data_IF_575903355460
#
_entry.id   IF_575903355460
#
_cell.length_a   1.000
_cell.length_b   1.000
_cell.length_c   1.000
_cell.angle_alpha   90.00
_cell.angle_beta   90.00
_cell.angle_gamma   90.00
#
_symmetry.space_group_name_H-M   'P 1'
#
loop_
_entity.id
_entity.type
_entity.pdbx_description
1 polymer ?
#
# COMPACT_ATOMS: atom_id res chain seq x y z
N UNK A 1 -14.80 57.71 39.56
CA UNK A 1 -14.45 57.65 37.58
C UNK A 1 -15.43 56.41 37.03
N UNK A 2 -16.07 56.69 35.93
CA UNK A 2 -17.11 56.08 35.69
C UNK A 2 -16.95 54.48 34.97
N UNK A 3 -17.70 53.57 35.46
CA UNK A 3 -18.22 52.28 34.99
C UNK A 3 -18.79 52.34 33.19
N UNK A 4 -17.98 51.55 32.30
CA UNK A 4 -18.39 51.51 31.03
C UNK A 4 -19.75 50.68 30.31
N UNK A 5 -20.37 50.86 29.53
CA UNK A 5 -21.91 50.15 29.38
C UNK A 5 -21.27 48.87 28.59
N UNK A 6 -21.58 48.01 28.84
CA UNK A 6 -22.12 47.12 27.66
C UNK A 6 -23.17 46.80 26.49
N UNK A 7 -22.33 47.10 25.44
CA UNK A 7 -23.45 47.38 24.32
C UNK A 7 -23.76 46.09 23.90
N UNK A 8 -25.18 45.71 24.04
CA UNK A 8 -25.42 44.44 23.62
C UNK A 8 -25.81 44.61 22.14
N UNK A 9 -25.18 44.22 20.95
CA UNK A 9 -25.88 43.42 20.21
C UNK A 9 -26.39 42.12 19.74
N UNK A 10 -27.35 42.23 19.51
CA UNK A 10 -27.76 40.63 19.51
C UNK A 10 -27.47 39.91 18.40
N UNK A 11 -26.83 39.02 18.36
CA UNK A 11 -26.88 38.36 16.76
C UNK A 11 -28.12 37.77 16.27
N UNK A 12 -28.37 38.09 14.75
CA UNK A 12 -29.93 37.14 14.47
C UNK A 12 -29.42 35.80 14.10
N UNK A 13 -30.54 35.28 14.99
CA UNK A 13 -30.84 33.69 14.92
C UNK A 13 -30.98 33.48 13.19
N UNK A 14 -29.90 32.72 12.80
CA UNK A 14 -29.98 31.79 11.53
C UNK A 14 -31.08 30.88 11.74
N UNK A 15 -32.51 31.36 10.98
CA UNK A 15 -32.77 30.18 10.66
C UNK A 15 -32.16 28.84 9.64
N UNK A 16 -31.80 27.88 10.46
CA UNK A 16 -31.60 26.75 9.28
C UNK A 16 -32.50 26.33 8.73
N UNK A 17 -32.93 26.17 7.09
CA UNK A 17 -33.48 25.96 6.44
C UNK A 17 -33.39 24.24 6.86
N UNK A 18 -34.67 23.66 7.40
CA UNK A 18 -34.49 22.02 7.45
C UNK A 18 -34.67 21.75 6.11
N UNK A 19 -33.39 21.81 5.07
CA UNK A 19 -33.74 20.45 4.19
C UNK A 19 -34.29 19.18 5.01
N UNK A 20 -35.93 18.48 4.52
CA UNK A 20 -35.77 17.47 4.66
C UNK A 20 -35.44 16.46 3.39
N UNK A 21 -34.12 15.92 3.77
CA UNK A 21 -33.64 14.93 3.02
C UNK A 21 -34.65 13.95 3.53
N UNK A 22 -35.29 13.78 2.48
CA UNK A 22 -36.11 12.29 2.26
C UNK A 22 -35.33 11.15 2.05
N UNK A 23 -34.56 10.36 3.72
CA UNK A 23 -34.06 9.72 3.56
C UNK A 23 -34.84 8.93 3.04
N UNK A 24 -34.73 8.17 1.77
CA UNK A 24 -35.09 6.74 1.13
C UNK A 24 -34.40 5.62 2.33
N UNK A 25 -35.31 5.56 3.44
CA UNK A 25 -35.53 3.86 4.04
C UNK A 25 -35.33 3.08 3.43
N UNK A 26 -34.54 2.55 2.45
CA UNK A 26 -33.85 1.60 2.20
C UNK A 26 -33.43 0.68 3.37
N UNK A 27 -34.81 0.28 4.14
CA UNK A 27 -34.15 -1.04 4.99
C UNK A 27 -33.81 -2.35 4.20
N UNK A 28 -32.52 -2.09 4.07
CA UNK A 28 -31.30 -3.53 3.95
C UNK A 28 -31.53 -3.90 5.55
N UNK A 29 -32.79 -5.02 5.76
CA UNK A 29 -32.79 -5.79 6.53
C UNK A 29 -31.87 -6.56 6.51
N UNK A 30 -30.64 -5.82 7.32
CA UNK A 30 -29.62 -6.62 7.74
C UNK A 30 -29.55 -8.38 8.09
N UNK A 31 -30.31 -9.45 7.23
CA UNK A 31 -30.57 -10.16 7.54
C UNK A 31 -28.67 -10.74 7.98
N UNK A 32 -28.98 -10.42 9.37
CA UNK A 32 -27.70 -11.58 10.22
C UNK A 32 -28.44 -12.94 10.32
N UNK A 33 -27.95 -13.48 8.98
CA UNK A 33 -27.73 -14.72 8.95
C UNK A 33 -26.74 -15.47 9.56
N UNK A 34 -27.35 -15.17 10.83
CA UNK A 34 -26.45 -16.93 12.07
C UNK A 34 -25.50 -17.21 10.68
N UNK A 35 -24.10 -17.04 10.66
CA UNK A 35 -23.44 -18.04 10.17
C UNK A 35 -23.32 -19.33 10.93
N UNK A 36 -24.37 -20.31 10.85
CA UNK A 36 -24.75 -21.86 10.80
C UNK A 36 -22.99 -22.18 10.96
N UNK A 37 -22.32 -22.46 11.79
CA UNK A 37 -21.01 -22.89 11.38
C UNK A 37 -21.36 -24.06 10.83
N UNK A 38 -20.83 -23.67 9.30
CA UNK A 38 -21.19 -24.92 7.99
C UNK A 38 -19.86 -26.10 8.45
N UNK A 39 -20.55 -26.41 8.40
CA UNK A 39 -19.11 -28.36 8.84
C UNK A 39 -18.87 -28.18 7.62
N UNK A 40 -17.01 -28.92 7.04
CA UNK A 40 -16.66 -28.55 6.48
C UNK A 40 -17.24 -29.69 5.91
N UNK A 41 -17.14 -29.92 4.56
CA UNK A 41 -17.42 -31.23 3.75
C UNK A 41 -16.16 -32.51 3.90
N UNK A 42 -17.10 -33.60 4.30
CA UNK A 42 -16.14 -34.58 4.15
C UNK A 42 -15.18 -34.85 2.97
N UNK A 43 -13.94 -34.95 3.33
CA UNK A 43 -12.58 -35.38 2.82
C UNK A 43 -12.18 -36.78 2.99
N UNK A 44 -11.91 -37.58 1.79
CA UNK A 44 -11.37 -38.62 2.12
C UNK A 44 -10.46 -39.09 1.81
N UNK A 45 -9.54 -39.64 3.28
CA UNK A 45 -8.46 -39.17 3.49
C UNK A 45 -7.80 -40.96 3.02
N UNK A 46 -6.89 -40.77 2.18
CA UNK A 46 -5.65 -41.53 1.54
C UNK A 46 -5.95 -43.36 2.65
N UNK A 47 -6.03 -44.55 2.29
CA UNK A 47 -6.08 -45.31 3.39
C UNK A 47 -4.47 -46.28 2.79
N UNK A 48 -4.11 -45.79 1.66
CA UNK A 48 -2.66 -45.77 1.52
C UNK A 48 -1.58 -45.71 1.21
N UNK A 49 -0.46 -45.86 1.13
CA UNK A 49 0.71 -45.30 0.60
C UNK A 49 0.75 -44.66 -0.73
N UNK A 50 0.57 -45.64 -1.84
CA UNK A 50 0.21 -45.61 -3.33
C UNK A 50 -0.90 -44.68 -3.34
N UNK A 51 -2.16 -44.43 -2.63
CA UNK A 51 -2.91 -43.77 -2.95
C UNK A 51 -2.47 -42.26 -2.87
N UNK A 52 -1.89 -41.67 -1.17
CA UNK A 52 -0.97 -41.36 -0.85
C UNK A 52 -0.17 -40.32 -1.83
N UNK A 53 0.82 -41.04 -2.52
CA UNK A 53 1.67 -40.64 -3.65
C UNK A 53 0.59 -40.34 -4.63
N UNK A 54 -0.29 -40.83 -5.59
CA UNK A 54 -0.78 -40.17 -6.58
C UNK A 54 -1.69 -38.97 -6.17
N UNK A 55 -2.48 -38.84 -4.91
CA UNK A 55 -2.64 -37.36 -4.45
C UNK A 55 -1.51 -36.40 -4.41
N UNK A 56 -0.62 -36.58 -4.21
CA UNK A 56 0.66 -35.47 -3.90
C UNK A 56 1.11 -35.22 -5.19
N UNK A 57 0.77 -36.26 -6.22
CA UNK A 57 1.38 -36.55 -7.86
C UNK A 57 0.04 -35.21 -7.86
N UNK A 58 -0.68 -35.40 -8.31
CA UNK A 58 -2.01 -34.43 -8.31
C UNK A 58 -1.79 -32.87 -7.97
N UNK A 59 -1.60 -33.10 -6.32
CA UNK A 59 -1.41 -31.50 -6.11
C UNK A 59 -0.51 -30.80 -6.62
N UNK A 60 0.49 -31.78 -6.74
CA UNK A 60 1.97 -30.76 -7.40
C UNK A 60 1.46 -30.52 -9.27
N UNK A 61 0.60 -31.23 -9.40
CA UNK A 61 0.72 -31.17 -11.24
C UNK A 61 -0.69 -29.68 -11.00
N UNK A 62 -1.81 -29.59 -10.04
CA UNK A 62 -2.65 -28.55 -9.90
C UNK A 62 -1.74 -27.34 -9.94
N UNK A 63 -0.93 -27.24 -8.30
CA UNK A 63 0.09 -26.55 -8.16
C UNK A 63 1.14 -25.73 -9.79
N UNK A 64 1.50 -26.32 -10.08
CA UNK A 64 2.55 -25.94 -11.45
C UNK A 64 1.28 -25.32 -12.34
N UNK A 65 0.28 -25.91 -12.66
CA UNK A 65 -0.71 -25.64 -13.61
C UNK A 65 -1.17 -24.22 -12.72
N UNK A 66 -1.53 -23.66 -11.34
CA UNK A 66 -1.94 -22.30 -10.62
C UNK A 66 -0.76 -22.05 -11.00
N UNK A 67 0.29 -21.99 -10.93
CA UNK A 67 1.68 -21.12 -11.33
C UNK A 67 1.93 -20.63 -12.93
N UNK A 68 2.20 -21.44 -13.47
CA UNK A 68 1.53 -21.45 -15.11
C UNK A 68 0.75 -19.92 -15.36
N UNK A 69 -0.71 -20.73 -15.03
CA UNK A 69 -1.59 -19.44 -15.66
C UNK A 69 -1.49 -18.02 -14.81
N UNK A 70 -0.91 -18.13 -13.36
CA UNK A 70 -0.28 -16.56 -13.11
C UNK A 70 0.97 -16.31 -13.83
N UNK A 71 1.34 -16.91 -14.17
CA UNK A 71 2.57 -16.50 -15.16
C UNK A 71 2.17 -15.68 -16.11
N UNK A 72 0.76 -16.34 -17.02
CA UNK A 72 0.23 -16.61 -18.48
C UNK A 72 -0.56 -14.72 -18.06
N UNK A 73 -1.39 -14.65 -16.94
CA UNK A 73 -2.20 -13.41 -16.42
C UNK A 73 -1.17 -12.72 -16.29
N UNK A 74 0.21 -12.49 -15.56
CA UNK A 74 1.22 -11.32 -15.18
C UNK A 74 1.45 -10.67 -17.25
N UNK A 75 1.87 -11.62 -17.50
CA UNK A 75 2.33 -11.25 -18.70
C UNK A 75 1.24 -10.80 -19.95
N UNK A 76 0.47 -11.18 -19.72
CA UNK A 76 -0.64 -10.50 -20.06
C UNK A 76 -0.93 -9.19 -19.63
N UNK A 77 -1.35 -8.80 -18.43
CA UNK A 77 -1.22 -7.71 -17.56
C UNK A 77 -0.12 -6.66 -18.23
N UNK A 78 0.97 -7.25 -18.31
CA UNK A 78 2.12 -6.05 -18.82
C UNK A 78 2.37 -5.71 -20.19
N UNK A 79 1.51 -7.15 -21.68
CA UNK A 79 1.46 -6.67 -22.62
C UNK A 79 -0.20 -5.39 -22.43
N UNK A 80 -0.95 -5.34 -21.60
CA UNK A 80 -2.02 -4.65 -21.66
C UNK A 80 -1.51 -3.10 -21.22
N UNK A 81 -0.79 -2.90 -20.35
CA UNK A 81 0.18 -1.52 -19.28
C UNK A 81 0.93 -1.17 -20.40
N UNK A 82 2.08 -1.90 -21.06
CA UNK A 82 2.29 -1.51 -22.28
C UNK A 82 2.01 -0.56 -23.39
N UNK A 83 0.82 -1.44 -23.78
CA UNK A 83 -0.29 -0.83 -24.72
C UNK A 83 -0.81 0.33 -24.62
N UNK A 84 -1.55 -0.14 -23.07
CA UNK A 84 -1.74 1.24 -22.61
C UNK A 84 -0.92 2.23 -22.45
N UNK A 85 0.72 2.25 -22.24
CA UNK A 85 1.03 3.33 -22.01
C UNK A 85 1.54 4.22 -23.20
N UNK A 86 1.50 3.07 -24.51
CA UNK A 86 1.92 3.33 -25.92
C UNK A 86 1.14 4.48 -26.28
N UNK A 87 -0.25 3.98 -26.08
CA UNK A 87 -1.35 5.52 -26.20
C UNK A 87 -1.75 6.32 -25.66
N UNK A 88 -1.16 6.26 -24.20
CA UNK A 88 -1.09 7.48 -23.48
C UNK A 88 0.29 8.32 -23.58
N UNK A 89 1.61 7.61 -23.70
CA UNK A 89 2.21 8.82 -24.43
C UNK A 89 2.11 9.98 -25.35
N UNK A 90 1.50 9.81 -26.44
CA UNK A 90 1.36 10.78 -27.09
C UNK A 90 0.41 11.71 -26.80
N UNK A 91 -0.35 11.39 -26.28
CA UNK A 91 -1.56 12.37 -25.46
C UNK A 91 -1.05 13.30 -24.06
N UNK A 92 -0.15 12.31 -23.47
CA UNK A 92 0.39 13.05 -22.32
C UNK A 92 1.28 14.21 -23.01
N UNK A 93 2.02 14.19 -24.07
CA UNK A 93 2.96 14.96 -24.89
C UNK A 93 2.42 15.95 -24.89
N UNK A 94 1.29 15.43 -26.08
CA UNK A 94 0.09 17.15 -26.48
C UNK A 94 0.07 17.91 -25.19
N UNK A 95 -0.48 17.16 -24.14
CA UNK A 95 -0.74 17.68 -23.11
C UNK A 95 0.04 18.62 -22.22
N UNK A 96 1.17 18.15 -22.13
CA UNK A 96 1.96 19.65 -21.91
C UNK A 96 2.48 20.27 -22.65
N UNK A 97 2.69 20.35 -23.89
CA UNK A 97 2.87 20.80 -24.95
C UNK A 97 1.91 22.04 -24.80
N UNK A 98 0.28 21.56 -25.07
CA UNK A 98 -0.93 22.27 -24.56
C UNK A 98 -0.64 23.41 -23.08
N UNK A 99 -0.25 22.75 -22.54
CA UNK A 99 -0.24 23.30 -21.04
C UNK A 99 1.02 24.81 -21.04
N UNK A 100 1.84 24.35 -21.72
CA UNK A 100 3.04 25.22 -21.98
C UNK A 100 2.61 26.70 -22.55
N UNK A 101 1.58 26.37 -23.35
CA UNK A 101 1.35 27.42 -24.80
C UNK A 101 0.50 28.50 -24.01
N UNK A 102 -0.27 27.57 -22.75
CA UNK A 102 -1.64 28.08 -22.00
C UNK A 102 -0.72 28.60 -20.90
N UNK A 103 0.47 28.48 -20.19
CA UNK A 103 0.99 29.03 -19.43
C UNK A 103 1.77 30.25 -19.90
N UNK A 104 2.58 29.96 -20.69
CA UNK A 104 3.36 31.46 -22.08
C UNK A 104 1.88 32.50 -22.00
N UNK A 105 1.16 31.99 -22.50
CA UNK A 105 -0.63 33.26 -22.75
C UNK A 105 -0.54 33.60 -21.02
N UNK A 106 -1.01 32.68 -20.15
CA UNK A 106 -1.17 33.35 -18.88
C UNK A 106 -0.32 34.50 -18.34
N UNK A 107 0.65 34.63 -18.91
CA UNK A 107 1.80 35.21 -18.40
C UNK A 107 1.25 36.68 -19.08
N UNK A 108 0.55 36.81 -19.88
CA UNK A 108 0.62 37.87 -20.66
C UNK A 108 -0.88 38.69 -19.98
N UNK A 109 -1.63 37.50 -20.32
CA UNK A 109 -3.35 37.72 -19.91
C UNK A 109 -3.75 37.80 -18.62
N UNK A 110 -3.20 37.26 -17.80
CA UNK A 110 -3.69 37.24 -16.23
C UNK A 110 -3.83 38.68 -15.86
N UNK A 111 -3.22 39.66 -16.02
CA UNK A 111 -3.42 41.11 -15.02
C UNK A 111 -4.92 41.28 -15.98
N UNK A 112 -5.27 41.45 -17.13
CA UNK A 112 -6.41 41.82 -17.74
C UNK A 112 -7.46 41.08 -17.10
N UNK A 113 -7.13 39.92 -16.88
CA UNK A 113 -8.55 38.37 -16.93
C UNK A 113 -8.82 38.43 -15.40
N UNK A 114 -7.90 39.05 -14.54
CA UNK A 114 -7.88 39.01 -13.27
C UNK A 114 -8.22 40.13 -12.62
N UNK A 115 -8.06 41.42 -13.41
CA UNK A 115 -7.96 42.97 -13.07
C UNK A 115 -6.70 42.78 -11.32
N UNK A 116 -6.03 42.06 -11.21
CA UNK A 116 -5.15 41.78 -10.14
C UNK A 116 -5.95 41.67 -8.80
N UNK A 117 -7.00 41.27 -9.03
CA UNK A 117 -7.83 40.84 -7.49
C UNK A 117 -7.84 39.95 -7.46
N UNK A 118 -7.60 38.34 -8.24
CA UNK A 118 -7.52 37.39 -7.93
C UNK A 118 -6.79 36.25 -8.86
N UNK A 119 -6.33 34.79 -7.95
CA UNK A 119 -5.57 34.19 -8.70
C UNK A 119 -5.54 33.50 -9.67
N UNK A 120 -6.85 33.44 -10.00
CA UNK A 120 -7.66 32.34 -10.59
C UNK A 120 -8.57 32.33 -11.23
N UNK A 121 -8.80 32.58 -12.87
CA UNK A 121 -10.06 32.59 -13.46
C UNK A 121 -10.88 31.20 -14.22
N UNK A 122 -11.97 30.86 -14.20
CA UNK A 122 -13.13 29.83 -15.04
C UNK A 122 -13.22 30.40 -16.30
N UNK A 123 -12.66 29.21 -17.28
CA UNK A 123 -12.17 29.49 -18.55
C UNK A 123 -12.75 28.16 -18.94
N UNK A 124 -13.80 27.75 -20.15
CA UNK A 124 -13.46 26.72 -20.47
C UNK A 124 -14.38 25.69 -19.90
N UNK A 125 -14.94 25.62 -18.69
CA UNK A 125 -15.34 24.43 -17.61
C UNK A 125 -13.98 24.44 -16.66
N UNK A 126 -13.00 24.66 -17.05
CA UNK A 126 -11.27 24.27 -16.62
C UNK A 126 -11.24 25.94 -15.48
N UNK A 127 -10.76 25.46 -14.34
CA UNK A 127 -10.05 26.74 -13.51
C UNK A 127 -8.26 26.81 -13.64
N UNK A 128 -8.06 28.07 -14.40
CA UNK A 128 -6.19 28.62 -14.78
C UNK A 128 -6.16 29.15 -13.70
N UNK A 129 -4.77 29.39 -13.30
CA UNK A 129 -4.39 30.29 -12.26
C UNK A 129 -3.19 30.10 -11.71
N UNK A 130 -2.45 30.57 -10.73
CA UNK A 130 -1.63 30.64 -10.29
C UNK A 130 -1.28 30.20 -8.74
N UNK A 131 -0.71 29.10 -7.89
CA UNK A 131 -1.20 28.45 -6.87
C UNK A 131 0.44 28.48 -6.60
N UNK A 132 0.50 28.82 -5.30
CA UNK A 132 2.06 28.70 -4.29
C UNK A 132 1.73 27.36 -3.88
N UNK A 133 3.12 26.78 -4.64
CA UNK A 133 3.16 24.89 -4.04
C UNK A 133 3.24 24.72 -2.60
N UNK A 134 2.80 23.62 -1.71
CA UNK A 134 3.05 23.53 0.01
C UNK A 134 4.87 23.18 -0.33
N UNK A 135 5.12 23.66 0.56
CA UNK A 135 6.54 23.89 1.21
C UNK A 135 6.92 22.90 1.13
N UNK A 136 8.40 22.50 0.68
CA UNK A 136 8.72 21.42 0.86
C UNK A 136 10.36 21.62 1.46
N UNK A 137 10.86 20.83 2.50
CA UNK A 137 12.45 20.76 2.98
C UNK A 137 13.05 20.29 1.87
N UNK A 138 14.43 21.44 1.43
CA UNK A 138 15.31 21.19 1.02
C UNK A 138 16.35 21.00 1.81
N UNK A 139 17.37 20.46 1.74
CA UNK A 139 18.60 19.92 2.31
C UNK A 139 19.83 20.00 1.44
N UNK A 140 20.77 20.91 0.92
CA UNK A 140 21.42 20.94 -0.16
C UNK A 140 22.63 20.54 0.87
N UNK A 141 22.59 19.28 -0.22
CA UNK A 141 23.94 18.54 -0.86
C UNK A 141 24.39 17.95 0.64
N UNK A 142 23.13 17.50 1.55
CA UNK A 142 23.34 16.59 3.30
C UNK A 142 22.14 15.27 2.29
N UNK A 143 22.73 14.49 3.24
CA UNK A 143 21.84 13.33 3.13
C UNK A 143 20.79 13.23 4.36
N UNK A 144 19.30 12.66 4.05
CA UNK A 144 18.76 12.58 4.89
C UNK A 144 18.80 11.70 6.54
N UNK A 145 19.76 11.22 6.25
CA UNK A 145 19.53 10.63 7.44
C UNK A 145 21.11 11.31 8.17
N UNK A 146 22.08 11.78 7.78
CA UNK A 146 22.96 12.36 8.15
C UNK A 146 22.25 13.65 9.26
N UNK A 147 20.99 14.22 8.56
CA UNK A 147 20.84 15.41 8.73
C UNK A 147 19.36 15.05 10.23
N UNK A 148 19.21 13.71 9.82
CA UNK A 148 18.46 12.93 10.88
C UNK A 148 19.33 12.76 12.26
N UNK A 149 20.61 12.04 12.35
CA UNK A 149 21.88 12.39 13.05
C UNK A 149 21.99 13.25 13.68
N UNK A 150 22.41 14.14 13.15
CA UNK A 150 22.61 15.86 13.44
C UNK A 150 20.95 16.47 14.35
N UNK A 151 20.25 15.89 13.97
CA UNK A 151 19.12 16.52 14.78
C UNK A 151 18.83 15.82 15.99
N UNK A 152 19.67 14.84 16.28
CA UNK A 152 18.89 13.70 17.02
C UNK A 152 20.32 14.11 18.03
N UNK A 153 21.29 14.19 17.22
CA UNK A 153 23.08 14.88 18.65
C UNK A 153 22.56 15.97 18.98
N UNK A 154 21.47 17.14 18.30
CA UNK A 154 21.11 18.39 19.37
C UNK A 154 20.36 18.25 20.15
N UNK A 155 19.51 17.60 20.01
CA UNK A 155 18.74 16.98 21.07
C UNK A 155 17.26 17.32 20.38
N UNK A 156 16.96 17.87 18.99
CA UNK A 156 16.06 18.26 18.61
C UNK A 156 14.50 17.35 17.93
N UNK A 157 14.27 16.06 18.99
CA UNK A 157 13.12 15.14 18.83
C UNK A 157 11.95 15.67 17.93
N UNK A 158 11.21 17.01 18.46
CA UNK A 158 10.30 17.34 17.46
C UNK A 158 10.49 17.73 16.14
N UNK A 159 11.36 17.78 15.66
CA UNK A 159 11.63 17.40 14.62
C UNK A 159 11.64 16.25 13.51
N UNK A 160 11.89 15.09 14.58
CA UNK A 160 11.75 13.89 14.25
C UNK A 160 10.90 13.16 14.48
N UNK A 161 10.18 12.14 13.67
CA UNK A 161 9.25 11.33 14.09
C UNK A 161 9.71 9.74 14.68
N UNK A 162 9.99 9.38 15.77
CA UNK A 162 10.36 8.23 15.98
C UNK A 162 9.17 7.20 15.64
N UNK A 163 9.36 6.00 15.53
CA UNK A 163 8.98 4.65 14.96
C UNK A 163 9.06 3.61 15.89
N UNK A 164 8.44 3.02 17.00
CA UNK A 164 9.42 1.96 17.85
C UNK A 164 8.42 0.66 16.96
N UNK A 165 9.40 -0.12 16.82
CA UNK A 165 8.73 -1.84 16.63
C UNK A 165 9.56 -2.68 17.80
N UNK A 166 8.17 -3.77 17.46
CA UNK A 166 8.85 -4.53 18.69
C UNK A 166 9.69 -5.86 17.92
N UNK A 167 11.33 -5.86 18.08
CA UNK A 167 11.50 -7.26 18.05
C UNK A 167 11.19 -8.19 18.78
N UNK A 168 10.27 -9.10 17.26
CA UNK A 168 10.35 -10.14 17.94
C UNK A 168 10.65 -11.57 17.95
N UNK A 169 12.28 -11.32 17.28
CA UNK A 169 12.90 -12.49 17.50
C UNK A 169 13.80 -12.51 18.46
N UNK A 170 13.84 -11.25 19.18
CA UNK A 170 14.62 -11.17 19.71
C UNK A 170 13.55 -11.44 21.26
N UNK A 171 12.36 -11.52 21.16
CA UNK A 171 11.45 -11.66 22.38
C UNK A 171 11.45 -12.79 22.37
N UNK A 172 11.19 -13.89 21.69
CA UNK A 172 11.13 -15.13 21.56
C UNK A 172 12.30 -15.62 21.88
N UNK A 173 13.74 -15.42 21.09
CA UNK A 173 14.60 -15.86 22.41
C UNK A 173 14.78 -15.39 23.57
N UNK A 174 14.43 -14.14 24.17
CA UNK A 174 14.29 -13.85 25.45
C UNK A 174 13.73 -15.13 26.15
N UNK A 175 12.15 -15.12 25.88
CA UNK A 175 11.16 -16.36 25.95
C UNK A 175 11.89 -17.79 26.58
N UNK A 176 12.45 -18.23 25.41
CA UNK A 176 13.14 -18.99 25.21
C UNK A 176 14.04 -19.49 25.76
N UNK A 177 15.23 -18.61 26.53
CA UNK A 177 15.72 -18.67 27.23
C UNK A 177 15.91 -18.36 28.27
N UNK A 178 14.65 -18.21 28.45
CA UNK A 178 14.36 -17.76 30.09
C UNK A 178 15.08 -16.64 30.92
N UNK A 179 15.50 -15.59 29.68
CA UNK A 179 16.44 -14.87 30.21
C UNK A 179 15.65 -13.20 31.47
N UNK A 180 15.93 -12.85 31.91
CA UNK A 180 14.97 -11.65 32.98
C UNK A 180 14.16 -11.05 31.93
N UNK A 181 14.54 -10.59 30.85
CA UNK A 181 13.55 -10.28 29.65
C UNK A 181 12.81 -10.42 29.73
N UNK A 182 13.10 -12.16 29.06
CA UNK A 182 11.73 -13.65 28.85
C UNK A 182 10.55 -13.39 30.38
N UNK A 183 11.18 -13.30 31.23
CA UNK A 183 10.01 -13.55 32.69
C UNK A 183 9.37 -12.21 32.38
N UNK A 184 10.06 -10.67 32.40
CA UNK A 184 8.94 -9.43 32.09
C UNK A 184 7.89 -9.93 31.01
N UNK A 185 8.34 -10.00 29.74
CA UNK A 185 7.72 -10.74 28.68
C UNK A 185 6.23 -11.24 28.94
N UNK A 186 6.83 -12.45 30.14
CA UNK A 186 6.18 -13.70 30.42
C UNK A 186 4.82 -13.07 30.86
N UNK A 187 5.39 -11.80 32.23
CA UNK A 187 4.21 -11.84 33.10
C UNK A 187 3.68 -10.09 32.47
N UNK A 188 3.92 -9.75 31.12
CA UNK A 188 3.50 -8.60 30.33
C UNK A 188 2.17 -9.66 29.53
N UNK A 189 1.93 -10.79 29.35
CA UNK A 189 1.61 -11.78 28.83
C UNK A 189 2.19 -12.44 27.08
N UNK A 190 3.11 -12.09 26.94
CA UNK A 190 3.84 -12.76 26.00
C UNK A 190 3.85 -13.76 25.75
N UNK A 191 3.58 -14.90 25.01
CA UNK A 191 3.67 -16.43 24.91
C UNK A 191 4.81 -16.72 23.42
N UNK A 192 5.58 -17.63 23.98
CA UNK A 192 5.84 -18.39 22.42
C UNK A 192 4.98 -19.55 22.15
N UNK A 193 4.56 -19.19 21.09
CA UNK A 193 3.06 -20.32 20.45
C UNK A 193 3.53 -20.98 19.43
N UNK A 194 3.88 -22.36 19.12
CA UNK A 194 4.30 -23.14 18.31
C UNK A 194 3.66 -24.24 18.12
N UNK A 195 2.85 -24.34 17.27
CA UNK A 195 2.31 -25.86 16.70
C UNK A 195 3.13 -26.41 15.94
N UNK A 196 3.27 -27.87 15.76
CA UNK A 196 3.44 -28.87 14.50
C UNK A 196 2.36 -29.00 13.78
N UNK A 197 2.47 -28.41 12.63
CA UNK A 197 1.96 -27.94 11.04
C UNK A 197 2.10 -29.01 10.48
N UNK A 198 1.12 -29.40 9.43
CA UNK A 198 1.00 -30.86 8.16
C UNK A 198 1.91 -29.70 7.18
N UNK A 199 2.63 -30.63 6.48
CA UNK A 199 3.46 -29.45 5.43
C UNK A 199 3.38 -30.80 3.89
N UNK A 200 3.35 -29.80 2.94
CA UNK A 200 3.94 -30.73 1.32
C UNK A 200 5.08 -29.53 0.60
N UNK A 201 5.85 -29.86 1.22
CA UNK A 201 6.72 -29.33 0.06
C UNK A 201 7.28 -30.13 -1.40
N UNK A 202 8.10 -29.19 -2.89
CA UNK A 202 8.30 -29.62 -3.10
C UNK A 202 10.01 -29.91 -3.31
N UNK A 203 10.07 -30.99 -3.64
CA UNK A 203 11.89 -31.41 -3.45
C UNK A 203 12.50 -30.71 -4.11
N UNK A 204 13.58 -29.88 -3.74
CA UNK A 204 14.06 -28.81 -4.35
C UNK A 204 14.85 -29.76 -5.31
N UNK A 205 14.77 -29.00 -6.79
CA UNK A 205 15.51 -30.02 -7.99
C UNK A 205 16.96 -30.15 -7.84
N UNK A 206 17.92 -30.87 -7.47
CA UNK A 206 19.22 -31.23 -7.54
C UNK A 206 20.01 -31.11 -8.51
N UNK A 207 20.12 -30.09 -9.16
CA UNK A 207 20.87 -29.60 -10.19
C UNK A 207 22.38 -30.90 -10.57
N UNK A 208 21.93 -31.99 -11.54
CA UNK A 208 23.12 -32.80 -11.83
C UNK A 208 24.04 -31.74 -12.74
N UNK A 209 24.91 -31.99 -12.48
CA UNK A 209 25.84 -31.58 -12.71
C UNK A 209 25.93 -32.38 -14.30
N UNK A 210 26.59 -32.24 -15.41
CA UNK A 210 26.17 -33.23 -16.64
C UNK A 210 27.84 -33.40 -16.58
N UNK A 211 28.06 -34.68 -16.55
CA UNK A 211 29.05 -35.43 -16.56
C UNK A 211 29.57 -35.32 -17.52
N UNK A 212 30.41 -35.23 -18.42
CA UNK A 212 31.48 -35.27 -19.51
C UNK A 212 31.63 -36.49 -20.21
N UNK A 213 30.63 -37.01 -21.27
CA UNK A 213 31.11 -38.62 -21.93
C UNK A 213 32.44 -38.04 -22.25
N UNK A 214 33.16 -38.72 -21.98
CA UNK A 214 34.62 -38.97 -22.68
C UNK A 214 34.26 -39.92 -24.32
N UNK A 215 34.46 -38.73 -24.97
CA UNK A 215 34.73 -39.64 -26.31
C UNK A 215 35.78 -39.98 -26.95
N UNK A 216 35.66 -41.39 -26.91
CA UNK A 216 36.69 -42.26 -27.15
C UNK A 216 37.33 -42.02 -28.35
N UNK A 217 38.39 -41.50 -29.00
CA UNK A 217 38.64 -41.54 -30.08
C UNK A 217 39.52 -42.33 -30.69
N UNK A 218 39.23 -43.34 -31.34
CA UNK A 218 39.48 -44.75 -31.97
C UNK A 218 40.08 -44.03 -33.23
N UNK A 219 41.63 -44.08 -33.20
CA UNK A 219 42.37 -43.76 -34.12
C UNK A 219 42.73 -45.07 -34.83
N UNK A 220 42.24 -45.30 -36.12
CA UNK A 220 42.70 -45.96 -37.40
C UNK A 220 42.33 -45.27 -38.87
#
# INVERSE_FOLDING_TARGET
MAGRPRDGRMRPLRHRHSHHFAGSSRHLHGRTELMSRRKAPKQEAPQTIETAIALIAEYRDLLDKSDELKLDADSSIAKIQAARDEFVAPLDQRAKDIFRQLRAWWAVSAPSLTEGKRKSVILAGCKIGERTTTPALKHDGLKVDTLIDQLADLGLSELLRITTKLDKQACIAAITDNTELGQVLLWLGARNHQADEFFIDRAERKETTPQPVEVQEEAA
#
